data_IF_099628595919
#
_entry.id   IF_099628595919
#
_cell.length_a   1.000
_cell.length_b   1.000
_cell.length_c   1.000
_cell.angle_alpha   90.00
_cell.angle_beta   90.00
_cell.angle_gamma   90.00
#
_symmetry.space_group_name_H-M   'P 1'
#
loop_
_entity.id
_entity.type
_entity.pdbx_description
1 polymer ?
#
# COMPACT_ATOMS: atom_id res chain seq x y z
N UNK A 1 -7.55 -35.51 -9.17
CA UNK A 1 -5.89 -34.94 -8.97
C UNK A 1 -6.30 -34.58 -7.64
N UNK A 2 -7.51 -35.00 -6.54
CA UNK A 2 -7.51 -34.15 -5.01
C UNK A 2 -7.43 -35.55 -4.17
N UNK A 3 -7.18 -36.99 -4.79
CA UNK A 3 -7.31 -38.39 -3.99
C UNK A 3 -5.96 -38.21 -3.76
N UNK A 4 -4.78 -37.58 -4.03
CA UNK A 4 -2.98 -38.05 -3.60
C UNK A 4 -3.14 -37.10 -2.33
N UNK A 5 -3.98 -36.13 -2.25
CA UNK A 5 -3.26 -34.72 -0.96
C UNK A 5 -4.31 -35.60 0.56
N UNK A 6 -5.17 -36.24 0.45
CA UNK A 6 -5.83 -36.65 1.70
C UNK A 6 -4.89 -37.86 1.93
N UNK A 7 -4.24 -38.56 1.26
CA UNK A 7 -3.51 -39.69 1.63
C UNK A 7 -1.99 -39.53 2.57
N UNK A 8 -1.81 -37.82 2.84
CA UNK A 8 -0.56 -37.34 3.63
C UNK A 8 -1.06 -36.46 4.66
N UNK A 9 -2.19 -36.53 4.73
CA UNK A 9 -3.07 -36.29 6.45
C UNK A 9 -3.21 -37.24 6.97
N UNK A 10 -2.36 -36.81 7.87
CA UNK A 10 -2.68 -38.29 8.86
C UNK A 10 -4.04 -38.39 9.89
N UNK A 11 -4.72 -37.91 9.19
CA UNK A 11 -6.47 -38.36 9.94
C UNK A 11 -6.65 -39.55 10.62
N UNK A 12 -7.30 -39.50 11.66
CA UNK A 12 -7.82 -40.65 12.64
C UNK A 12 -8.62 -41.45 11.98
N UNK A 13 -8.20 -42.52 12.01
CA UNK A 13 -8.96 -44.17 11.59
C UNK A 13 -10.39 -43.85 11.04
N UNK A 14 -11.39 -42.92 12.32
CA UNK A 14 -12.76 -43.17 12.80
C UNK A 14 -12.73 -41.72 11.08
N UNK A 15 -12.46 -40.95 10.20
CA UNK A 15 -13.02 -40.42 9.10
C UNK A 15 -12.88 -41.04 8.14
N UNK A 16 -11.68 -42.28 7.98
CA UNK A 16 -11.57 -43.13 6.38
C UNK A 16 -12.73 -43.91 6.21
N UNK A 17 -13.51 -44.73 7.43
CA UNK A 17 -14.49 -45.61 7.05
C UNK A 17 -15.96 -44.79 6.70
N UNK A 18 -16.01 -43.87 6.51
CA UNK A 18 -17.15 -43.32 6.24
C UNK A 18 -17.27 -42.87 4.40
N UNK A 19 -16.32 -43.35 3.52
CA UNK A 19 -16.11 -43.38 2.28
C UNK A 19 -16.15 -44.46 0.85
N UNK A 20 -16.28 -45.62 2.25
CA UNK A 20 -16.13 -47.04 1.63
C UNK A 20 -17.38 -47.76 1.42
N UNK A 21 -18.65 -46.85 1.27
CA UNK A 21 -20.19 -47.79 1.25
C UNK A 21 -19.91 -48.54 -0.42
N UNK A 22 -19.02 -49.58 -0.31
CA UNK A 22 -20.08 -50.53 -1.59
C UNK A 22 -21.25 -51.44 -1.06
N UNK A 23 -21.80 -50.79 -1.69
CA UNK A 23 -23.70 -51.24 -2.08
C UNK A 23 -23.49 -52.85 -2.01
N UNK A 24 -23.71 -53.80 -1.27
CA UNK A 24 -24.48 -54.92 -1.50
C UNK A 24 -25.45 -54.99 -0.80
N UNK A 25 -26.71 -55.77 -2.03
CA UNK A 25 -28.17 -55.73 -1.67
C UNK A 25 -28.00 -57.14 -1.25
N UNK A 26 -28.52 -57.49 -0.12
CA UNK A 26 -29.48 -58.58 0.47
C UNK A 26 -30.53 -58.19 1.06
N UNK A 27 -31.61 -59.14 0.61
CA UNK A 27 -33.06 -58.81 0.79
C UNK A 27 -33.23 -58.92 2.21
N UNK A 28 -34.69 -58.59 2.58
CA UNK A 28 -35.27 -59.04 4.05
C UNK A 28 -35.26 -58.54 4.95
N UNK A 29 -35.68 -57.10 5.27
CA UNK A 29 -36.88 -56.86 6.24
C UNK A 29 -37.16 -55.16 6.18
N UNK A 30 -38.45 -55.16 5.62
CA UNK A 30 -38.91 -53.60 4.95
C UNK A 30 -39.02 -52.47 6.06
N UNK A 31 -39.79 -52.98 7.08
CA UNK A 31 -39.94 -51.70 8.18
C UNK A 31 -39.07 -51.30 9.00
N UNK A 32 -37.85 -52.08 9.21
CA UNK A 32 -36.59 -51.69 10.38
C UNK A 32 -35.64 -50.77 9.25
N UNK A 33 -35.54 -51.19 8.17
CA UNK A 33 -34.40 -50.77 7.03
C UNK A 33 -34.99 -49.12 7.10
N UNK A 34 -36.45 -49.29 6.65
CA UNK A 34 -36.45 -48.02 5.99
C UNK A 34 -36.70 -46.74 7.43
N UNK A 35 -36.54 -47.04 8.24
CA UNK A 35 -36.85 -46.14 9.92
C UNK A 35 -35.48 -45.80 9.85
N UNK A 36 -34.59 -46.84 10.26
CA UNK A 36 -33.08 -46.67 10.30
C UNK A 36 -32.57 -45.55 9.08
N UNK A 37 -32.91 -45.80 7.53
CA UNK A 37 -32.23 -45.25 6.73
C UNK A 37 -33.25 -44.03 6.59
N UNK A 38 -34.01 -43.31 7.37
CA UNK A 38 -34.81 -42.41 7.49
C UNK A 38 -33.88 -41.50 9.15
N UNK A 39 -34.20 -41.98 9.33
CA UNK A 39 -33.35 -41.78 11.13
C UNK A 39 -31.78 -41.58 10.89
N UNK A 40 -31.06 -42.03 9.93
CA UNK A 40 -29.50 -42.18 9.59
C UNK A 40 -29.45 -40.75 8.10
N UNK A 41 -30.83 -40.56 7.51
CA UNK A 41 -31.15 -39.35 6.28
C UNK A 41 -31.08 -38.39 7.50
N UNK A 42 -31.76 -37.71 8.40
CA UNK A 42 -32.16 -36.84 9.50
C UNK A 42 -31.00 -36.71 10.03
N UNK A 43 -30.32 -37.45 10.71
CA UNK A 43 -29.26 -37.28 11.36
C UNK A 43 -28.03 -36.87 10.69
N UNK A 44 -27.98 -37.55 9.22
CA UNK A 44 -26.99 -37.29 8.75
C UNK A 44 -27.32 -35.65 7.60
N UNK A 45 -28.75 -34.99 7.57
CA UNK A 45 -28.97 -34.09 7.08
C UNK A 45 -28.55 -32.68 8.31
N UNK A 46 -28.78 -33.37 9.55
CA UNK A 46 -28.40 -32.42 10.84
C UNK A 46 -26.80 -31.92 10.81
N UNK A 47 -25.95 -32.97 10.63
CA UNK A 47 -24.63 -33.19 10.79
C UNK A 47 -23.42 -32.37 9.18
N UNK A 48 -24.31 -32.76 8.64
CA UNK A 48 -24.14 -31.43 7.41
C UNK A 48 -24.56 -30.13 7.67
N UNK A 49 -25.93 -30.07 8.21
CA UNK A 49 -25.85 -28.59 8.43
C UNK A 49 -25.65 -27.74 9.56
N UNK A 50 -25.33 -28.56 10.84
CA UNK A 50 -24.17 -28.34 11.83
C UNK A 50 -23.11 -27.76 11.35
N UNK A 51 -22.21 -28.91 10.57
CA UNK A 51 -20.96 -28.69 9.86
C UNK A 51 -20.68 -27.40 9.24
N UNK A 52 -21.40 -27.51 8.28
CA UNK A 52 -21.74 -26.23 7.10
C UNK A 52 -22.00 -24.97 8.24
N UNK A 53 -22.92 -25.05 8.96
CA UNK A 53 -22.99 -23.55 9.76
C UNK A 53 -21.48 -23.62 10.15
N UNK A 54 -20.93 -24.64 11.23
CA UNK A 54 -20.24 -24.63 11.67
C UNK A 54 -18.52 -23.52 10.83
N UNK A 55 -18.38 -24.19 9.73
CA UNK A 55 -17.42 -23.89 8.97
C UNK A 55 -17.89 -22.40 8.56
N UNK A 56 -18.93 -22.24 7.80
CA UNK A 56 -19.40 -20.79 7.69
C UNK A 56 -19.19 -19.52 8.74
N UNK A 57 -19.47 -20.00 10.09
CA UNK A 57 -18.90 -19.34 11.25
C UNK A 57 -17.72 -18.71 11.26
N UNK A 58 -17.13 -19.95 11.27
CA UNK A 58 -15.20 -20.19 11.77
C UNK A 58 -14.65 -19.36 10.27
N UNK A 59 -15.21 -19.48 8.90
CA UNK A 59 -14.35 -18.75 8.02
C UNK A 59 -14.86 -17.56 8.48
N UNK A 60 -15.95 -17.00 8.48
CA UNK A 60 -16.55 -15.40 8.71
C UNK A 60 -15.45 -15.00 9.74
N UNK A 61 -15.61 -15.73 10.70
CA UNK A 61 -15.09 -15.24 11.83
C UNK A 61 -13.41 -14.91 11.39
N UNK A 62 -12.79 -16.00 10.93
CA UNK A 62 -11.57 -16.41 10.28
C UNK A 62 -11.25 -14.48 9.70
N UNK A 63 -12.53 -14.43 8.65
CA UNK A 63 -12.16 -13.31 7.60
C UNK A 63 -12.09 -12.13 8.17
N UNK A 64 -12.72 -11.81 9.56
CA UNK A 64 -13.31 -10.64 9.99
C UNK A 64 -12.19 -10.02 10.55
N UNK A 65 -11.40 -10.80 11.53
CA UNK A 65 -10.28 -11.05 12.39
C UNK A 65 -8.80 -11.01 11.65
N UNK A 66 -8.91 -12.13 10.67
CA UNK A 66 -7.61 -11.80 9.67
C UNK A 66 -7.41 -11.46 8.51
N UNK A 67 -8.79 -11.29 7.44
CA UNK A 67 -8.81 -10.80 6.27
C UNK A 67 -9.33 -9.86 5.97
N UNK A 68 -10.40 -9.53 6.62
CA UNK A 68 -10.54 -7.78 6.66
C UNK A 68 -9.55 -6.87 7.38
N UNK A 69 -8.87 -5.96 6.20
CA UNK A 69 -7.82 -5.37 5.96
C UNK A 69 -8.42 -3.74 7.00
N UNK A 70 -8.34 -4.12 8.52
CA UNK A 70 -8.27 -3.16 9.94
C UNK A 70 -7.14 -2.31 9.36
N UNK A 71 -7.63 -1.04 9.75
CA UNK A 71 -6.89 0.37 9.82
C UNK A 71 -5.83 -0.05 10.95
N UNK A 72 -4.13 -0.46 10.81
CA UNK A 72 -3.80 -0.36 11.47
C UNK A 72 -2.61 1.09 11.92
N UNK A 73 -3.33 1.54 13.18
CA UNK A 73 -2.48 3.06 13.57
C UNK A 73 -1.40 2.91 13.73
N UNK A 74 -0.20 2.12 13.67
CA UNK A 74 0.98 1.69 13.02
C UNK A 74 1.14 2.21 11.37
N UNK A 75 0.86 3.21 11.08
CA UNK A 75 1.32 4.00 9.67
C UNK A 75 2.90 3.40 9.19
N UNK A 76 3.51 3.44 10.20
CA UNK A 76 5.39 2.88 9.56
C UNK A 76 5.02 1.43 9.13
N UNK A 77 3.82 0.43 9.53
CA UNK A 77 3.93 -0.81 9.14
C UNK A 77 4.83 -1.37 7.68
N UNK A 78 5.68 -2.22 8.29
CA UNK A 78 6.03 -3.13 7.36
C UNK A 78 5.02 -4.95 7.81
N UNK A 79 4.68 -5.16 6.52
CA UNK A 79 3.48 -6.06 6.69
C UNK A 79 3.96 -7.46 7.57
N UNK A 80 3.60 -7.42 8.74
CA UNK A 80 3.79 -8.71 9.57
C UNK A 80 2.52 -9.34 9.77
N UNK A 81 1.77 -10.37 9.23
CA UNK A 81 0.49 -10.93 9.24
C UNK A 81 0.84 -11.36 10.80
N UNK A 82 1.89 -11.72 11.57
CA UNK A 82 1.40 -11.98 13.12
C UNK A 82 1.04 -11.59 14.34
N UNK A 83 0.72 -9.80 13.85
CA UNK A 83 1.04 -9.11 14.74
C UNK A 83 -0.25 -8.97 15.53
N UNK A 84 -0.45 -9.84 16.98
CA UNK A 84 -1.85 -9.31 17.62
C UNK A 84 -2.29 -8.38 18.02
N UNK A 85 -3.48 -7.72 17.60
CA UNK A 85 -4.09 -6.22 17.92
C UNK A 85 -3.68 -5.66 19.30
N UNK A 86 -3.39 -4.40 19.16
CA UNK A 86 -3.11 -3.36 20.20
C UNK A 86 -4.27 -3.75 20.74
N UNK A 87 -4.75 -3.36 21.91
CA UNK A 87 -5.73 -2.98 22.78
C UNK A 87 -5.43 -1.41 22.46
N UNK A 88 -6.91 -0.47 22.37
CA UNK A 88 -6.78 1.08 22.53
C UNK A 88 -6.08 0.65 24.11
N UNK A 89 -4.90 1.96 24.12
CA UNK A 89 -5.10 2.46 25.14
C UNK A 89 -5.81 2.91 25.75
N UNK A 90 -6.99 2.62 26.77
CA UNK A 90 -7.53 3.90 27.48
C UNK A 90 -7.03 4.81 27.70
N UNK A 91 -7.88 6.18 27.46
CA UNK A 91 -7.87 8.03 27.80
C UNK A 91 -7.38 7.31 29.15
N UNK A 92 -6.32 7.83 30.20
CA UNK A 92 -5.82 8.19 31.73
C UNK A 92 -6.68 9.64 31.61
N UNK A 93 -7.83 9.26 32.48
CA UNK A 93 -8.15 10.85 32.94
C UNK A 93 -6.98 11.88 33.60
N UNK A 94 -7.08 13.14 33.27
CA UNK A 94 -6.83 14.22 33.63
C UNK A 94 -5.66 14.55 32.45
N UNK A 95 -5.44 13.98 31.62
CA UNK A 95 -4.72 14.44 30.54
C UNK A 95 -5.52 15.60 29.58
N UNK A 96 -4.99 16.68 29.69
CA UNK A 96 -5.29 18.07 28.69
C UNK A 96 -5.66 17.53 27.60
N UNK A 97 -6.81 18.56 27.10
CA UNK A 97 -6.77 17.76 25.66
C UNK A 97 -5.99 18.39 24.55
N UNK A 98 -4.78 17.42 24.08
CA UNK A 98 -3.61 17.59 22.98
C UNK A 98 -4.56 17.75 21.65
N UNK A 99 -4.09 19.68 21.22
CA UNK A 99 -4.63 19.42 19.88
C UNK A 99 -4.67 18.57 18.92
N UNK A 100 -5.10 17.85 18.33
CA UNK A 100 -4.89 16.99 17.13
C UNK A 100 -3.92 17.69 15.87
N UNK A 101 -2.93 17.41 15.90
CA UNK A 101 -1.30 18.02 14.83
C UNK A 101 -1.51 16.95 13.94
N UNK A 102 -1.47 16.89 12.41
CA UNK A 102 -0.98 16.65 11.79
C UNK A 102 -0.29 17.27 10.58
N UNK A 103 0.95 15.94 10.01
CA UNK A 103 1.70 16.06 8.92
C UNK A 103 1.06 15.68 7.49
N UNK A 104 1.49 17.37 7.05
CA UNK A 104 1.24 17.40 5.33
C UNK A 104 2.06 16.81 4.84
N UNK A 105 2.13 15.44 3.71
CA UNK A 105 3.47 15.19 3.10
C UNK A 105 3.42 15.03 1.85
N UNK A 106 3.50 16.38 0.75
CA UNK A 106 3.10 16.81 -0.39
C UNK A 106 4.56 16.02 -1.29
N UNK A 107 3.48 15.28 -2.05
CA UNK A 107 5.34 14.15 -3.25
C UNK A 107 4.94 14.74 -4.41
N UNK A 108 6.04 15.05 -4.98
CA UNK A 108 5.83 16.15 -6.89
C UNK A 108 7.11 14.48 -7.19
N UNK A 109 6.48 14.52 -8.57
CA UNK A 109 7.31 13.88 -9.44
C UNK A 109 7.63 14.58 -10.68
N UNK A 110 9.26 14.25 -10.80
CA UNK A 110 10.35 14.96 -11.04
C UNK A 110 9.31 15.87 -12.89
N UNK A 111 9.79 17.02 -13.31
CA UNK A 111 9.22 16.87 -14.70
C UNK A 111 9.74 16.31 -15.56
N UNK A 112 9.35 16.78 -16.45
CA UNK A 112 9.64 15.66 -18.24
C UNK A 112 10.99 16.09 -18.51
N UNK A 113 11.49 15.18 -18.92
CA UNK A 113 13.09 14.85 -18.99
C UNK A 113 13.84 14.56 -20.29
N UNK A 114 14.94 14.71 -20.77
CA UNK A 114 15.69 14.21 -21.63
C UNK A 114 15.95 12.31 -21.21
N UNK A 115 15.57 11.69 -22.46
CA UNK A 115 15.61 10.02 -22.23
C UNK A 115 16.42 9.77 -23.42
N UNK A 116 17.17 10.42 -24.47
CA UNK A 116 17.93 10.24 -25.01
C UNK A 116 19.35 8.89 -25.02
N UNK A 117 20.17 9.10 -24.15
CA UNK A 117 20.92 8.46 -23.43
C UNK A 117 20.70 8.06 -22.24
N UNK A 118 20.56 6.38 -22.31
CA UNK A 118 19.99 5.68 -21.52
C UNK A 118 20.94 5.74 -20.37
N UNK A 119 22.30 5.17 -20.31
CA UNK A 119 23.42 5.12 -19.33
C UNK A 119 23.97 6.08 -18.86
N UNK A 120 23.78 7.53 -19.69
CA UNK A 120 24.37 9.25 -18.91
C UNK A 120 23.84 9.85 -17.79
N UNK A 121 23.17 9.53 -16.74
CA UNK A 121 22.01 10.01 -15.79
C UNK A 121 22.16 11.16 -15.94
N UNK A 122 23.63 12.21 -15.92
CA UNK A 122 24.02 13.23 -16.28
C UNK A 122 23.52 14.23 -17.85
N UNK A 123 22.76 13.19 -18.65
CA UNK A 123 22.25 14.07 -19.70
C UNK A 123 20.93 13.83 -19.37
N UNK A 124 20.18 13.04 -18.57
CA UNK A 124 19.01 13.13 -18.21
C UNK A 124 18.10 14.35 -17.29
N UNK A 125 18.67 15.79 -18.12
CA UNK A 125 18.17 16.89 -17.53
C UNK A 125 16.54 17.20 -17.80
N UNK A 126 15.89 17.91 -17.31
CA UNK A 126 14.56 18.67 -17.41
C UNK A 126 14.75 19.00 -19.52
N UNK A 127 13.53 19.01 -20.22
CA UNK A 127 13.22 19.51 -21.12
C UNK A 127 13.00 21.17 -20.93
N UNK A 128 12.59 22.00 -21.85
CA UNK A 128 11.94 22.91 -21.67
C UNK A 128 10.32 23.24 -21.36
N UNK A 129 9.63 22.06 -21.03
CA UNK A 129 8.48 21.88 -21.09
C UNK A 129 8.54 21.10 -19.57
N UNK A 130 9.45 20.48 -19.14
CA UNK A 130 9.57 20.23 -17.96
C UNK A 130 9.62 21.24 -17.12
N UNK A 131 10.85 22.39 -17.42
CA UNK A 131 11.24 23.81 -16.42
C UNK A 131 9.86 24.11 -16.40
N UNK A 132 8.82 24.38 -17.41
CA UNK A 132 7.64 25.22 -17.30
C UNK A 132 6.57 24.34 -16.15
N UNK A 133 6.72 22.94 -16.65
CA UNK A 133 5.45 22.26 -15.08
C UNK A 133 6.08 22.44 -14.32
N UNK A 134 7.65 22.03 -13.92
CA UNK A 134 8.02 22.40 -12.70
C UNK A 134 7.66 23.71 -11.70
N UNK A 135 7.65 24.82 -13.00
CA UNK A 135 7.27 26.08 -12.65
C UNK A 135 5.73 26.49 -11.92
N UNK A 136 4.75 25.93 -12.94
CA UNK A 136 3.64 26.42 -12.90
C UNK A 136 2.98 24.98 -11.38
N UNK A 137 4.06 24.12 -11.42
CA UNK A 137 3.95 22.81 -10.07
C UNK A 137 4.33 23.63 -9.05
N UNK A 138 5.50 25.01 -8.86
CA UNK A 138 5.80 25.50 -7.85
C UNK A 138 4.80 26.93 -7.22
N UNK A 139 4.22 27.25 -8.42
CA UNK A 139 3.09 28.40 -7.94
C UNK A 139 1.95 27.98 -7.70
N UNK A 140 1.22 26.53 -7.80
CA UNK A 140 0.10 25.74 -7.26
C UNK A 140 0.15 25.72 -6.03
N UNK A 141 1.19 24.64 -5.93
CA UNK A 141 1.77 24.43 -4.35
C UNK A 141 1.87 25.67 -3.88
N UNK A 142 2.14 26.99 -3.71
CA UNK A 142 2.64 28.17 -2.69
C UNK A 142 0.64 28.40 -2.56
N UNK A 143 0.11 28.56 -4.06
CA UNK A 143 -1.35 28.78 -3.53
C UNK A 143 -2.08 27.89 -2.84
N UNK A 144 -2.00 26.29 -3.08
CA UNK A 144 -3.13 25.63 -2.15
C UNK A 144 -2.05 25.44 -0.63
N UNK A 145 -1.19 25.72 -0.71
CA UNK A 145 -0.62 25.69 0.77
C UNK A 145 -0.66 27.07 1.66
N UNK A 146 -1.33 28.25 0.66
CA UNK A 146 -1.82 29.51 1.78
C UNK A 146 -0.93 30.19 2.68
N UNK A 147 0.00 30.11 2.46
CA UNK A 147 1.09 30.92 3.62
C UNK A 147 1.55 29.90 4.99
N UNK A 148 1.12 28.46 4.46
CA UNK A 148 1.54 27.77 5.42
C UNK A 148 2.91 27.01 5.40
N UNK A 149 3.85 27.63 6.74
CA UNK A 149 5.10 27.20 6.57
C UNK A 149 5.35 25.76 5.88
N UNK A 150 6.39 26.26 4.64
CA UNK A 150 7.21 24.45 4.52
C UNK A 150 8.64 25.23 4.90
N UNK A 151 8.64 23.84 6.00
CA UNK A 151 10.55 24.37 6.34
C UNK A 151 11.39 23.81 5.77
N UNK A 152 10.96 22.47 4.98
CA UNK A 152 11.64 21.66 4.37
C UNK A 152 11.24 21.36 2.81
N UNK A 153 12.26 20.93 2.11
CA UNK A 153 11.91 20.52 0.59
C UNK A 153 13.33 19.65 0.68
N UNK A 154 12.74 18.17 0.70
CA UNK A 154 13.38 17.24 0.60
C UNK A 154 13.53 16.34 -1.25
N UNK A 155 14.71 16.31 -1.42
CA UNK A 155 14.68 15.65 -3.29
C UNK A 155 15.36 14.32 -3.44
N UNK A 156 15.42 14.07 -4.31
CA UNK A 156 16.29 12.43 -4.83
C UNK A 156 17.58 13.17 -5.49
N UNK A 157 18.53 12.67 -5.40
CA UNK A 157 20.00 13.25 -6.19
C UNK A 157 19.96 13.06 -7.61
N UNK A 158 18.99 11.96 -8.37
CA UNK A 158 18.98 12.34 -9.70
C UNK A 158 19.07 13.59 -10.54
N UNK A 159 19.35 13.94 -11.34
CA UNK A 159 19.25 15.18 -12.07
C UNK A 159 18.21 16.37 -12.26
N UNK A 160 17.20 14.98 -12.86
CA UNK A 160 15.60 15.82 -13.31
C UNK A 160 14.91 16.35 -11.58
N UNK A 161 14.95 15.44 -10.65
CA UNK A 161 14.80 15.24 -9.60
C UNK A 161 15.01 16.38 -8.62
N UNK A 162 16.56 16.77 -9.00
CA UNK A 162 16.93 18.21 -8.88
C UNK A 162 16.91 19.24 -8.97
N UNK A 163 16.96 19.04 -10.10
CA UNK A 163 16.56 20.48 -11.47
C UNK A 163 14.95 20.85 -10.77
N UNK A 164 13.80 20.11 -11.00
CA UNK A 164 12.54 20.12 -10.74
C UNK A 164 12.47 20.78 -9.26
N UNK A 165 13.15 20.21 -7.69
CA UNK A 165 13.57 21.02 -6.80
C UNK A 165 13.89 22.18 -6.65
N UNK A 166 14.79 22.58 -7.47
CA UNK A 166 15.68 23.78 -7.44
C UNK A 166 14.55 24.78 -8.14
N UNK A 167 13.72 24.68 -8.94
CA UNK A 167 12.73 25.21 -9.83
C UNK A 167 11.27 25.47 -8.93
N UNK A 168 11.16 24.81 -8.10
CA UNK A 168 9.79 24.55 -6.78
C UNK A 168 10.54 25.66 -5.68
N UNK A 169 11.65 25.35 -5.43
CA UNK A 169 12.14 26.16 -4.65
C UNK A 169 12.43 27.38 -4.41
N UNK A 170 12.14 28.12 -5.30
CA UNK A 170 11.63 29.20 -5.16
C UNK A 170 10.45 30.25 -5.13
N UNK A 171 9.90 28.96 -5.15
CA UNK A 171 8.43 29.54 -4.61
C UNK A 171 8.26 29.31 -2.59
N UNK A 172 9.18 28.91 -2.29
CA UNK A 172 9.39 28.80 -0.63
C UNK A 172 10.65 28.92 -0.66
N UNK A 173 11.16 30.23 0.04
CA UNK A 173 12.37 30.61 0.13
C UNK A 173 12.88 30.46 1.55
N UNK A 174 12.02 29.92 2.48
CA UNK A 174 12.30 29.66 3.85
C UNK A 174 12.40 28.16 3.68
N UNK A 175 12.57 27.47 3.23
CA UNK A 175 12.46 26.07 3.64
C UNK A 175 13.94 25.44 2.74
N UNK A 176 14.55 24.75 3.40
CA UNK A 176 15.60 23.81 3.49
C UNK A 176 15.76 23.01 2.48
N UNK A 177 16.83 22.86 1.33
CA UNK A 177 16.74 22.30 0.11
C UNK A 177 17.27 21.42 0.63
N UNK A 178 17.23 19.86 0.81
CA UNK A 178 17.90 18.79 1.44
C UNK A 178 17.77 18.03 0.05
N UNK A 179 19.01 17.53 -0.63
CA UNK A 179 19.11 15.65 -0.78
C UNK A 179 19.27 14.54 0.23
N UNK A 180 18.45 13.69 -0.47
CA UNK A 180 18.54 12.36 0.08
C UNK A 180 18.48 10.97 -1.45
N UNK A 181 19.59 10.66 -1.59
CA UNK A 181 19.63 9.24 -2.62
C UNK A 181 18.39 8.38 -1.75
N UNK A 182 18.43 8.27 -1.09
CA UNK A 182 17.64 7.35 -0.60
C UNK A 182 16.01 7.21 -1.43
N UNK A 183 15.87 8.69 -2.09
CA UNK A 183 14.64 8.95 -2.71
C UNK A 183 14.75 8.60 -4.71
N UNK A 184 16.36 8.20 -4.56
CA UNK A 184 16.07 7.71 -6.24
C UNK A 184 15.46 6.63 -6.66
N UNK A 185 15.00 6.80 -8.10
CA UNK A 185 13.97 5.60 -8.58
C UNK A 185 14.82 4.68 -8.35
N UNK A 186 13.80 3.45 -8.34
CA UNK A 186 14.23 1.98 -7.83
C UNK A 186 12.85 0.82 -8.39
N UNK A 187 13.13 0.06 -7.99
CA UNK A 187 11.93 -1.04 -8.23
C UNK A 187 11.95 -1.38 -6.50
N UNK A 188 10.74 -0.95 -6.05
CA UNK A 188 10.78 -1.06 -4.41
C UNK A 188 9.94 -2.90 -4.28
N UNK A 189 9.22 -3.18 -4.95
CA UNK A 189 8.51 -4.99 -4.73
C UNK A 189 8.09 -5.11 -6.14
N UNK A 190 8.33 -6.08 -5.94
CA UNK A 190 7.42 -7.48 -7.23
C UNK A 190 6.33 -6.91 -7.39
N UNK A 191 5.91 -5.92 -8.78
CA UNK A 191 4.76 -6.04 -9.10
C UNK A 191 3.23 -7.22 -9.32
N UNK A 192 2.36 -6.72 -9.17
CA UNK A 192 1.27 -8.14 -9.33
C UNK A 192 0.16 -7.06 -10.33
N UNK A 193 -0.53 -7.10 -11.10
CA UNK A 193 0.61 -8.08 -12.09
C UNK A 193 1.53 -7.79 -12.80
N UNK A 194 2.35 -8.29 -12.72
CA UNK A 194 3.53 -8.34 -13.73
C UNK A 194 3.72 -7.70 -15.30
N UNK A 195 4.08 -6.81 -15.49
CA UNK A 195 3.80 -5.63 -17.00
C UNK A 195 4.95 -6.70 -18.13
N UNK A 196 4.26 -6.96 -19.37
CA UNK A 196 4.81 -8.44 -20.26
C UNK A 196 6.06 -7.96 -21.05
N UNK A 197 6.89 -6.50 -20.49
CA UNK A 197 7.52 -5.84 -21.26
C UNK A 197 8.77 -6.00 -20.20
N UNK A 198 8.52 -5.81 -19.08
CA UNK A 198 9.36 -5.81 -17.74
C UNK A 198 10.12 -6.73 -17.50
N UNK A 199 11.32 -6.53 -17.32
CA UNK A 199 12.23 -7.90 -16.01
C UNK A 199 12.55 -7.12 -14.68
N UNK A 200 12.29 -8.11 -14.08
CA UNK A 200 12.56 -7.27 -12.18
C UNK A 200 14.01 -8.56 -12.22
N UNK A 201 14.57 -7.74 -11.63
CA UNK A 201 15.95 -8.61 -10.99
C UNK A 201 15.63 -8.32 -9.61
N UNK A 202 15.90 -9.98 -8.76
CA UNK A 202 15.25 -10.29 -7.32
C UNK A 202 16.41 -9.41 -6.46
N UNK A 203 17.28 -9.54 -6.92
CA UNK A 203 18.41 -8.82 -5.89
C UNK A 203 18.32 -7.17 -6.21
N UNK A 204 18.22 -6.29 -7.54
CA UNK A 204 18.02 -4.99 -7.38
C UNK A 204 16.58 -4.80 -6.94
N UNK A 205 15.91 -5.82 -6.77
CA UNK A 205 14.67 -5.08 -5.79
C UNK A 205 14.78 -5.41 -4.29
N UNK A 206 15.92 -5.85 -3.99
CA UNK A 206 15.96 -6.16 -2.36
C UNK A 206 16.67 -4.91 -1.90
N UNK A 207 17.74 -5.03 -2.84
CA UNK A 207 18.65 -3.26 -2.65
C UNK A 207 17.63 -1.92 -2.84
N UNK A 208 17.01 -1.77 -3.94
CA UNK A 208 16.17 -0.90 -3.71
C UNK A 208 14.91 -0.77 -2.92
N UNK A 209 14.30 -2.08 -2.34
CA UNK A 209 13.41 -1.75 -1.68
C UNK A 209 14.16 -1.45 0.13
N UNK A 210 15.01 -1.82 0.59
CA UNK A 210 16.07 -1.18 1.63
C UNK A 210 16.25 0.46 1.18
N UNK A 211 16.58 0.57 0.63
CA UNK A 211 16.63 2.39 0.32
C UNK A 211 15.69 2.66 0.49
N UNK A 212 14.34 2.45 -0.34
CA UNK A 212 13.08 3.41 -0.51
C UNK A 212 12.52 3.19 0.97
N UNK A 213 12.60 2.03 1.75
CA UNK A 213 12.22 1.94 2.78
C UNK A 213 12.74 2.89 3.96
N UNK A 214 14.07 2.75 3.65
CA UNK A 214 14.21 3.96 4.55
C UNK A 214 14.13 5.36 4.54
N UNK A 215 13.88 5.73 3.15
CA UNK A 215 12.85 7.10 2.81
C UNK A 215 11.84 6.88 3.60
N UNK A 216 10.90 6.31 3.23
CA UNK A 216 9.59 6.13 3.83
C UNK A 216 10.02 6.68 4.96
N UNK A 217 10.23 5.48 6.18
CA UNK A 217 10.64 6.05 7.60
C UNK A 217 10.87 7.45 7.82
N UNK A 218 12.11 7.95 6.90
CA UNK A 218 12.38 9.43 7.38
C UNK A 218 11.03 10.33 7.14
N UNK A 219 10.80 10.21 6.16
CA UNK A 219 9.24 10.96 6.14
C UNK A 219 8.02 10.90 6.72
N UNK A 220 7.81 9.67 6.54
CA UNK A 220 6.48 9.35 7.27
C UNK A 220 6.52 8.87 8.68
N UNK A 221 6.50 10.14 9.36
CA UNK A 221 6.92 9.92 11.19
C UNK A 221 5.72 10.70 11.81
N UNK A 222 5.49 10.47 12.98
CA UNK A 222 4.14 10.74 13.84
C UNK A 222 4.28 12.08 13.99
N UNK A 223 3.70 13.61 13.68
CA UNK A 223 4.24 14.70 14.31
C UNK A 223 4.03 14.61 15.79
N UNK A 224 5.05 15.24 16.22
CA UNK A 224 5.84 15.40 17.35
C UNK A 224 5.63 16.91 18.19
N UNK A 225 4.70 18.01 17.43
CA UNK A 225 5.28 19.41 17.83
C UNK A 225 3.36 19.32 18.03
N UNK A 226 2.85 20.70 18.63
CA UNK A 226 1.93 21.34 18.50
C UNK A 226 0.96 21.99 17.38
N UNK A 227 2.19 21.91 16.43
CA UNK A 227 1.56 22.71 15.08
C UNK A 227 1.58 21.41 13.77
N UNK A 228 0.42 21.43 12.74
CA UNK A 228 0.91 20.88 11.39
C UNK A 228 1.97 21.41 11.06
N UNK A 229 2.58 19.71 10.38
CA UNK A 229 4.12 20.46 9.83
C UNK A 229 3.84 20.30 8.39
N UNK A 230 4.08 21.03 7.50
CA UNK A 230 4.30 20.50 5.81
C UNK A 230 5.43 20.46 5.69
N UNK A 231 5.57 19.23 4.85
CA UNK A 231 7.32 19.45 3.73
C UNK A 231 6.75 18.95 2.27
N UNK A 232 7.57 19.42 1.38
CA UNK A 232 7.48 18.82 0.22
C UNK A 232 9.08 17.65 -0.29
N UNK A 233 8.27 16.65 -1.15
CA UNK A 233 9.12 15.49 -1.06
C UNK A 233 9.62 15.57 -2.72
N UNK A 234 10.57 15.67 -3.69
CA UNK A 234 10.54 15.60 -5.20
C UNK A 234 11.40 14.50 -5.29
N UNK A 235 10.63 13.28 -6.20
CA UNK A 235 11.24 12.12 -6.55
C UNK A 235 10.58 11.70 -7.65
N UNK A 236 10.01 10.30 -7.86
CA UNK A 236 9.87 9.62 -8.91
C UNK A 236 8.48 8.88 -9.08
N UNK A 237 8.26 8.39 -9.82
CA UNK A 237 6.71 7.64 -10.04
C UNK A 237 6.87 6.71 -9.13
N UNK A 238 8.20 5.32 -8.83
CA UNK A 238 7.78 4.22 -8.22
C UNK A 238 8.15 4.43 -6.80
N UNK A 239 9.06 5.37 -6.36
CA UNK A 239 8.83 5.59 -4.96
C UNK A 239 7.29 6.08 -5.02
N UNK A 240 6.81 7.02 -5.19
CA UNK A 240 5.50 7.82 -5.11
C UNK A 240 4.69 6.76 -4.58
N UNK A 241 4.52 5.85 -6.15
CA UNK A 241 3.59 4.70 -5.88
C UNK A 241 3.55 3.62 -4.78
N UNK A 242 4.90 3.17 -4.38
CA UNK A 242 5.16 2.81 -3.30
C UNK A 242 4.99 3.16 -1.82
N UNK A 243 5.48 4.54 -1.77
CA UNK A 243 4.76 5.68 -0.83
C UNK A 243 3.36 5.60 -0.38
N UNK A 244 2.43 5.66 -1.12
CA UNK A 244 0.99 5.66 -1.44
C UNK A 244 0.91 4.21 -0.97
N UNK A 245 1.14 3.21 -1.29
CA UNK A 245 0.87 1.82 -0.79
C UNK A 245 1.12 1.72 0.52
N UNK A 246 2.01 1.65 0.94
CA UNK A 246 2.56 1.70 2.36
C UNK A 246 1.72 2.45 3.26
N UNK A 247 1.59 4.10 3.02
CA UNK A 247 0.92 5.06 3.72
C UNK A 247 -0.19 4.29 3.99
N UNK A 248 -0.99 4.01 2.76
CA UNK A 248 -2.48 3.48 2.53
C UNK A 248 -2.82 2.00 2.97
N UNK A 249 -1.61 1.38 3.12
CA UNK A 249 -1.72 -0.34 3.94
C UNK A 249 -2.66 -1.00 2.84
N UNK A 250 -2.46 -0.56 1.50
CA UNK A 250 -2.71 -1.04 0.32
C UNK A 250 -1.59 -1.99 -0.39
N UNK A 251 -2.10 -3.73 -0.82
CA UNK A 251 -1.38 -4.49 -0.78
C UNK A 251 -0.19 -3.89 -1.62
N UNK A 252 1.31 -3.73 -1.17
CA UNK A 252 2.24 -3.12 -1.68
C UNK A 252 2.68 -3.79 -3.31
N UNK A 253 2.29 -5.13 -3.59
CA UNK A 253 2.50 -5.18 -4.96
C UNK A 253 1.60 -4.73 -6.06
N UNK A 254 0.79 -3.82 -5.59
CA UNK A 254 -0.28 -3.13 -6.18
C UNK A 254 0.34 -1.90 -6.77
N UNK A 255 1.57 -1.29 -6.77
CA UNK A 255 2.45 -0.23 -6.35
C UNK A 255 1.72 0.20 -7.81
N UNK A 256 2.18 -0.99 -9.06
CA UNK A 256 2.11 -0.31 -10.60
C UNK A 256 0.71 -0.11 -11.14
N UNK A 257 0.11 -0.43 -10.12
CA UNK A 257 -1.62 -0.20 -10.89
C UNK A 257 -2.00 0.87 -10.71
N UNK A 258 -1.02 2.51 -10.38
CA UNK A 258 -1.21 3.37 -9.88
C UNK A 258 -0.58 4.42 -11.22
N UNK A 259 -0.93 5.09 -11.71
CA UNK A 259 -0.27 6.40 -12.75
C UNK A 259 0.12 7.78 -12.33
N UNK A 260 1.30 8.45 -12.22
CA UNK A 260 1.22 9.44 -11.89
C UNK A 260 2.17 10.21 -13.34
N UNK A 261 1.88 11.86 -13.53
CA UNK A 261 2.32 12.24 -14.63
C UNK A 261 3.04 13.46 -14.22
N UNK A 262 4.23 13.37 -15.17
CA UNK A 262 5.22 14.45 -14.70
C UNK A 262 4.79 15.65 -13.63
N UNK A 263 5.72 16.08 -13.11
CA UNK A 263 5.00 17.52 -12.18
C UNK A 263 3.86 17.20 -11.22
N UNK A 264 3.07 15.30 -11.31
CA UNK A 264 1.75 15.34 -10.63
C UNK A 264 2.29 15.48 -9.12
N UNK A 265 1.28 16.08 -8.53
CA UNK A 265 0.79 16.10 -7.11
C UNK A 265 0.46 15.81 -6.11
N UNK A 266 0.78 14.54 -5.58
CA UNK A 266 0.14 13.63 -4.57
C UNK A 266 0.31 14.33 -2.80
N UNK A 267 -1.00 14.24 -2.15
CA UNK A 267 -0.71 14.77 -1.06
C UNK A 267 -1.50 13.86 0.24
N UNK A 268 -0.35 13.75 1.08
CA UNK A 268 -1.02 12.14 2.04
C UNK A 268 -1.15 13.24 3.29
N UNK A 269 -2.07 13.40 4.09
CA UNK A 269 -2.12 13.70 5.30
C UNK A 269 -2.19 12.59 6.85
N UNK A 270 -1.25 12.42 7.07
CA UNK A 270 -1.03 11.95 8.72
C UNK A 270 -1.19 12.59 9.51
N UNK A 271 -2.17 11.96 10.45
CA UNK A 271 -2.28 12.62 11.95
C UNK A 271 -1.55 11.99 12.94
N UNK A 272 -1.79 12.22 14.23
CA UNK A 272 -0.92 12.17 15.46
C UNK A 272 -1.78 10.97 15.74
N UNK A 273 -2.73 10.21 16.17
CA UNK A 273 -3.23 8.97 16.00
C UNK A 273 -2.53 7.79 15.21
N UNK A 274 -2.18 8.30 14.35
CA UNK A 274 -1.59 7.42 12.68
C UNK A 274 -2.45 6.90 11.92
N UNK A 275 -3.50 7.44 11.58
CA UNK A 275 -4.68 7.84 10.77
C UNK A 275 -3.90 8.19 9.44
N UNK A 276 -4.30 8.43 7.88
CA UNK A 276 -3.25 8.61 7.01
C UNK A 276 -4.40 8.50 5.95
N UNK A 277 -4.59 10.26 5.56
CA UNK A 277 -5.32 10.43 4.07
C UNK A 277 -4.76 11.11 3.26
N UNK A 278 -5.47 9.90 1.55
CA UNK A 278 -4.79 10.91 0.42
C UNK A 278 -5.81 11.84 0.50
N UNK A 279 -5.48 13.27 0.27
CA UNK A 279 -6.00 14.28 -0.21
C UNK A 279 -6.34 14.34 -1.76
N UNK A 280 -5.08 13.97 -2.62
CA UNK A 280 -5.08 13.85 -3.69
C UNK A 280 -3.93 13.00 -4.40
N UNK A 281 -4.18 12.37 -5.71
CA UNK A 281 -2.63 11.41 -6.41
C UNK A 281 -2.31 11.72 -7.89
N UNK A 282 -1.06 12.07 -7.64
CA UNK A 282 -0.56 12.37 -9.27
C UNK A 282 -0.98 13.31 -9.79
N UNK A 283 -1.79 14.11 -9.57
CA UNK A 283 -2.73 15.65 -9.66
C UNK A 283 -1.63 16.67 -11.00
N UNK A 284 -2.45 16.73 -12.13
CA UNK A 284 -1.76 17.59 -12.90
C UNK A 284 -3.05 18.84 -13.69
N UNK A 285 -3.99 19.23 -12.82
CA UNK A 285 -5.01 19.75 -12.89
C UNK A 285 -4.81 21.23 -13.53
N UNK A 286 -3.35 21.50 -12.59
CA UNK A 286 -2.70 23.29 -12.60
C UNK A 286 -2.07 23.09 -13.81
N UNK A 287 -2.00 21.82 -14.62
CA UNK A 287 -1.13 22.00 -15.91
C UNK A 287 -1.75 22.05 -17.54
N UNK A 288 -1.42 23.27 -18.11
CA UNK A 288 -2.20 23.30 -19.44
C UNK A 288 -2.27 22.08 -20.08
N UNK A 289 -3.28 21.96 -20.15
CA UNK A 289 -3.47 19.90 -21.20
C UNK A 289 -2.15 19.74 -22.12
N UNK A 290 -1.90 20.12 -22.93
CA UNK A 290 -0.47 20.11 -23.99
C UNK A 290 0.85 20.09 -23.22
N UNK A 291 0.41 20.37 -21.78
CA UNK A 291 1.87 20.61 -21.07
C UNK A 291 1.77 19.22 -20.30
N UNK A 292 0.87 18.28 -20.24
CA UNK A 292 0.59 17.12 -19.88
C UNK A 292 1.14 15.98 -20.18
N UNK A 293 2.84 15.52 -19.15
CA UNK A 293 3.17 14.02 -20.00
C UNK A 293 3.27 13.17 -18.68
N UNK A 294 3.84 12.14 -19.24
CA UNK A 294 3.82 10.64 -18.39
C UNK A 294 5.22 9.88 -18.71
N UNK A 295 5.67 10.66 -20.05
CA UNK A 295 7.04 9.65 -19.92
C UNK A 295 8.55 10.84 -20.15
#
# INVERSE_FOLDING_TARGET
MYVNFFNKLNIPKCLRTNFNFKRRFSETKQNIQIKYIKENKKKYVFYTAVTSLSLSIALTYAYEKFVLYKWNRRYDYYYNPNIKFFEKKEKKEGKKDKKNTTKHIILVRHGQYERRYKDDENSKRLTKEGCKQADITGKKLKDILNNKKVSVIYHSDMIRAKETANIISKYFPDANLINDPNLNEGTPYLPDPLPRHSKFDAQKIKEDNKRINKAYETYFYKPSGDEDEYQLVICHGNVIRYFLCRALQIPLFAWLRFSSYNCGITWLVLDDEGSVVLREFGSVSHLPFESVTYF
#
